data_IF_691413423770
#
_entry.id   IF_691413423770
#
_cell.length_a   1.000
_cell.length_b   1.000
_cell.length_c   1.000
_cell.angle_alpha   90.00
_cell.angle_beta   90.00
_cell.angle_gamma   90.00
#
_symmetry.space_group_name_H-M   'P 1'
#
loop_
_entity.id
_entity.type
_entity.pdbx_description
1 polymer ?
#
# COMPACT_ATOMS: atom_id res chain seq x y z
N UNK A 1 -10.41 48.77 74.54
CA UNK A 1 -9.36 48.12 74.00
C UNK A 1 -9.76 47.35 72.91
N UNK A 2 -10.16 47.53 71.54
CA UNK A 2 -10.07 47.64 70.36
C UNK A 2 -9.29 47.54 69.38
N UNK A 3 -9.37 46.44 68.37
CA UNK A 3 -8.62 46.34 67.20
C UNK A 3 -7.21 46.36 67.05
N UNK A 4 -6.39 45.68 66.44
CA UNK A 4 -6.47 44.87 65.02
C UNK A 4 -5.91 43.85 64.99
N UNK A 5 -6.01 42.83 64.32
CA UNK A 5 -5.58 41.93 63.12
C UNK A 5 -5.41 42.07 62.30
N UNK A 6 -3.88 41.12 61.48
CA UNK A 6 -4.00 41.46 60.40
C UNK A 6 -3.26 40.80 59.69
N UNK A 7 -4.19 39.90 58.54
CA UNK A 7 -4.20 38.79 57.83
C UNK A 7 -3.39 39.14 56.65
N UNK A 8 -1.75 38.72 56.29
CA UNK A 8 -1.24 39.23 55.22
C UNK A 8 -1.96 37.62 54.61
N UNK A 9 -2.52 38.38 52.83
CA UNK A 9 -2.99 36.65 52.25
C UNK A 9 -1.29 36.57 51.09
N UNK A 10 -1.05 35.52 50.85
CA UNK A 10 -0.31 35.22 50.16
C UNK A 10 -0.71 35.58 48.75
N UNK A 11 -0.43 36.16 47.78
CA UNK A 11 -0.45 35.76 46.38
C UNK A 11 0.33 34.73 45.85
N UNK A 12 -0.38 33.39 45.42
CA UNK A 12 0.24 32.39 44.94
C UNK A 12 0.25 32.85 43.16
N UNK A 13 1.41 33.11 42.70
CA UNK A 13 1.14 33.10 41.03
C UNK A 13 1.60 31.92 40.42
N UNK A 14 0.42 31.82 39.98
CA UNK A 14 0.67 30.08 38.79
C UNK A 14 1.43 30.71 37.78
N UNK A 15 2.73 30.36 37.90
CA UNK A 15 3.46 30.15 36.22
C UNK A 15 2.49 29.19 35.61
N UNK A 16 1.96 29.60 34.38
CA UNK A 16 1.81 29.05 33.17
C UNK A 16 2.82 28.54 32.27
N UNK A 17 2.88 27.17 32.69
CA UNK A 17 4.10 26.45 31.92
C UNK A 17 3.51 26.61 30.24
N UNK A 18 4.46 26.93 29.11
CA UNK A 18 4.31 26.86 27.98
C UNK A 18 4.05 25.46 27.54
N UNK A 19 2.31 25.22 27.23
CA UNK A 19 2.41 24.08 26.21
C UNK A 19 3.12 23.86 25.27
N UNK A 20 4.13 22.99 25.63
CA UNK A 20 4.75 22.26 24.59
C UNK A 20 4.21 21.96 23.67
N UNK A 21 4.71 22.26 22.42
CA UNK A 21 3.22 21.60 21.21
C UNK A 21 3.81 20.35 21.22
N UNK A 22 2.69 19.44 21.28
CA UNK A 22 2.43 17.91 21.47
C UNK A 22 2.81 17.80 19.78
N UNK A 23 3.79 16.80 19.26
CA UNK A 23 4.31 16.58 18.36
C UNK A 23 3.44 15.06 18.26
N UNK A 24 2.53 15.71 16.80
CA UNK A 24 1.51 14.45 16.76
C UNK A 24 2.31 13.41 16.52
N UNK A 25 1.64 12.38 16.86
CA UNK A 25 1.74 10.43 16.51
C UNK A 25 2.32 10.35 14.98
N UNK A 26 3.66 9.90 14.72
CA UNK A 26 3.85 9.29 13.39
C UNK A 26 2.72 8.86 12.65
N UNK A 27 2.23 8.56 11.39
CA UNK A 27 1.34 7.99 10.72
C UNK A 27 1.52 6.27 11.35
N UNK A 28 0.50 4.97 10.86
CA UNK A 28 0.88 3.97 11.13
C UNK A 28 2.39 3.31 10.12
N UNK A 29 2.12 4.25 8.92
CA UNK A 29 2.56 4.26 7.62
C UNK A 29 4.17 5.16 7.71
N UNK A 30 4.92 5.15 8.13
CA UNK A 30 6.15 6.57 8.48
C UNK A 30 6.68 6.69 7.11
N UNK A 31 7.01 5.42 5.75
CA UNK A 31 6.83 5.63 4.75
C UNK A 31 5.88 6.17 3.51
N UNK A 32 6.59 6.89 2.58
CA UNK A 32 5.72 7.10 1.44
C UNK A 32 6.35 6.18 0.54
N UNK A 33 5.88 5.25 0.13
CA UNK A 33 6.17 5.07 -0.93
C UNK A 33 6.14 5.46 -2.54
N UNK A 34 7.11 4.86 -3.28
CA UNK A 34 8.00 5.89 -4.17
C UNK A 34 6.33 6.33 -5.63
N UNK A 35 6.02 5.50 -5.30
CA UNK A 35 4.63 5.05 -6.43
C UNK A 35 3.60 5.80 -5.75
N UNK A 36 3.41 5.77 -4.71
CA UNK A 36 2.64 7.50 -4.00
C UNK A 36 2.09 8.39 -3.95
N UNK A 37 1.29 8.96 -4.68
CA UNK A 37 0.86 10.32 -4.33
C UNK A 37 1.01 11.31 -3.39
N UNK A 38 2.18 12.19 -4.00
CA UNK A 38 2.62 12.81 -2.14
C UNK A 38 2.63 14.58 -3.15
N UNK A 39 2.42 15.63 -2.74
CA UNK A 39 2.48 17.04 -2.88
C UNK A 39 3.93 17.37 -1.83
N UNK A 40 4.96 17.80 -2.91
CA UNK A 40 6.13 18.35 -1.80
C UNK A 40 6.19 19.94 -1.90
N UNK A 41 6.34 20.72 -0.98
CA UNK A 41 6.56 22.30 -0.49
C UNK A 41 7.34 22.86 -0.69
N UNK A 42 7.55 23.82 -1.20
CA UNK A 42 9.21 24.64 -0.97
C UNK A 42 9.25 24.75 0.64
N UNK A 43 8.09 25.48 1.59
CA UNK A 43 8.14 25.92 2.98
C UNK A 43 6.81 25.44 3.51
N UNK A 44 6.64 24.83 4.79
CA UNK A 44 5.31 24.78 5.57
C UNK A 44 4.52 25.62 5.90
N UNK A 45 4.84 26.56 5.43
CA UNK A 45 4.06 28.32 5.77
C UNK A 45 3.46 27.77 3.95
N UNK A 46 4.04 27.45 2.90
CA UNK A 46 3.30 26.82 1.67
C UNK A 46 2.57 25.66 1.77
N UNK A 47 2.75 25.17 2.23
CA UNK A 47 2.19 23.78 2.93
C UNK A 47 0.90 23.86 3.27
N UNK A 48 0.76 24.33 4.55
CA UNK A 48 0.01 24.62 5.36
C UNK A 48 -1.25 25.90 4.31
N UNK A 49 -0.77 26.80 3.53
CA UNK A 49 -1.73 27.56 2.96
C UNK A 49 -2.40 26.42 1.75
N UNK A 50 -1.00 25.84 0.99
CA UNK A 50 -1.81 24.82 0.32
C UNK A 50 -2.89 23.64 0.54
N UNK A 51 -2.70 23.07 2.01
CA UNK A 51 -3.49 22.39 2.39
C UNK A 51 -5.04 23.19 3.23
N UNK A 52 -4.43 23.96 3.82
CA UNK A 52 -5.75 24.62 4.29
C UNK A 52 -6.64 25.81 3.44
N UNK A 53 -6.32 26.10 2.61
CA UNK A 53 -6.71 27.25 1.55
C UNK A 53 -7.61 26.70 -0.06
N UNK A 54 -6.42 25.65 -0.49
CA UNK A 54 -6.43 25.07 -1.80
C UNK A 54 -6.76 23.89 -1.55
N UNK A 55 -6.26 22.51 -1.26
CA UNK A 55 -6.82 21.15 -0.99
C UNK A 55 -8.30 21.48 -0.22
N UNK A 56 -8.46 21.77 0.47
CA UNK A 56 -9.66 21.81 1.62
C UNK A 56 -10.58 21.97 0.56
N UNK A 57 -10.82 23.02 -0.40
CA UNK A 57 -11.08 23.03 -1.10
C UNK A 57 -11.31 22.78 -2.51
N UNK A 58 -10.84 21.70 -3.08
CA UNK A 58 -10.62 21.11 -4.19
C UNK A 58 -10.27 22.26 -5.14
N UNK A 59 -9.02 22.85 -5.17
CA UNK A 59 -8.60 24.09 -5.75
C UNK A 59 -6.81 23.84 -6.76
N UNK A 60 -6.67 22.81 -7.03
CA UNK A 60 -5.36 22.14 -6.65
C UNK A 60 -4.47 23.23 -7.67
N UNK A 61 -5.29 23.01 -9.16
CA UNK A 61 -4.07 23.87 -9.86
C UNK A 61 -3.95 25.67 -9.47
N UNK A 62 -5.04 25.99 -8.77
CA UNK A 62 -4.82 27.73 -8.22
C UNK A 62 -3.37 27.39 -6.93
N UNK A 63 -4.02 26.44 -6.35
CA UNK A 63 -2.40 26.19 -5.20
C UNK A 63 -1.46 25.51 -5.62
N UNK A 64 -1.19 25.03 -7.00
CA UNK A 64 -0.05 24.89 -7.00
C UNK A 64 0.81 26.37 -7.50
N UNK A 65 -0.13 26.99 -8.49
CA UNK A 65 0.26 28.33 -8.93
C UNK A 65 0.66 29.57 -7.36
N UNK A 66 -0.32 29.55 -6.18
CA UNK A 66 -0.10 29.94 -5.18
C UNK A 66 1.02 29.75 -4.51
N UNK A 67 1.05 28.81 -4.52
CA UNK A 67 2.06 28.18 -2.98
C UNK A 67 3.96 27.38 -3.45
N UNK A 68 3.88 27.44 -4.92
CA UNK A 68 4.80 26.63 -5.18
C UNK A 68 5.15 25.36 -5.05
N UNK A 69 3.98 24.54 -4.24
CA UNK A 69 3.90 23.01 -3.68
C UNK A 69 3.75 22.59 -5.93
N UNK A 70 4.42 21.06 -5.84
CA UNK A 70 4.19 20.43 -6.88
C UNK A 70 3.84 19.04 -6.10
N UNK A 71 3.24 18.05 -7.34
CA UNK A 71 2.87 16.72 -7.30
C UNK A 71 3.82 15.61 -7.33
N UNK A 72 4.41 15.01 -6.82
CA UNK A 72 6.16 14.10 -6.95
C UNK A 72 5.07 13.72 -8.04
N UNK A 73 6.24 14.06 -9.24
CA UNK A 73 5.99 13.17 -10.13
C UNK A 73 6.75 12.28 -11.10
N UNK A 74 8.27 12.48 -9.79
CA UNK A 74 9.61 11.84 -10.32
C UNK A 74 9.67 10.95 -9.74
N UNK A 75 10.03 9.75 -9.31
CA UNK A 75 10.43 8.79 -9.12
C UNK A 75 12.30 9.22 -7.73
N UNK A 76 11.78 9.81 -6.92
CA UNK A 76 13.11 10.21 -6.24
C UNK A 76 13.06 9.23 -4.85
N UNK A 77 12.51 7.49 -4.96
CA UNK A 77 12.67 6.50 -4.11
C UNK A 77 11.50 7.07 -2.94
N UNK A 78 11.32 6.27 -1.99
CA UNK A 78 10.50 6.50 -0.84
C UNK A 78 10.78 8.04 0.19
N UNK A 79 10.19 8.19 0.62
CA UNK A 79 10.67 9.53 1.62
C UNK A 79 9.89 9.15 2.98
N UNK A 80 10.72 8.83 3.86
CA UNK A 80 10.78 8.61 5.31
C UNK A 80 9.97 9.95 5.98
N UNK A 81 8.80 9.64 6.36
CA UNK A 81 8.27 10.73 7.06
C UNK A 81 8.94 10.61 8.85
N UNK A 82 9.48 11.91 9.31
CA UNK A 82 10.70 12.09 10.13
C UNK A 82 9.29 13.14 11.30
N UNK A 83 8.78 13.61 10.84
CA UNK A 83 7.73 14.85 11.63
C UNK A 83 6.46 14.90 11.14
N UNK A 84 5.30 14.72 11.93
CA UNK A 84 4.00 15.26 11.36
C UNK A 84 3.36 16.92 11.70
N UNK A 85 3.75 18.11 11.32
CA UNK A 85 3.22 19.02 11.62
C UNK A 85 2.04 19.20 12.03
N UNK A 86 1.45 18.90 11.25
CA UNK A 86 -0.27 19.07 10.89
C UNK A 86 -1.21 18.33 10.58
N UNK A 87 -2.52 17.99 11.06
CA UNK A 87 -3.69 17.30 10.02
C UNK A 87 -4.60 17.83 9.93
N UNK A 88 -5.73 17.98 8.32
CA UNK A 88 -6.73 18.38 8.31
C UNK A 88 -7.56 17.39 7.93
N UNK A 89 -8.83 17.40 8.50
CA UNK A 89 -9.68 16.73 7.47
C UNK A 89 -10.33 17.33 6.59
N UNK A 90 -10.54 16.82 5.20
CA UNK A 90 -10.84 17.27 4.31
C UNK A 90 -11.88 16.46 3.66
N UNK A 91 -12.95 17.11 3.19
CA UNK A 91 -14.08 15.98 2.30
C UNK A 91 -13.67 16.01 0.85
N UNK A 92 -13.32 14.62 0.46
CA UNK A 92 -12.95 14.31 -0.92
C UNK A 92 -13.81 13.28 -1.57
N UNK A 93 -14.31 13.78 -2.63
CA UNK A 93 -15.88 13.11 -2.93
C UNK A 93 -16.59 12.49 -2.10
N UNK A 94 -17.28 13.61 -0.94
CA UNK A 94 -18.38 13.31 0.33
C UNK A 94 -17.80 12.51 1.20
N UNK A 95 -16.45 12.02 1.04
CA UNK A 95 -16.00 10.93 2.82
C UNK A 95 -15.12 12.01 3.28
N UNK A 96 -14.95 11.77 4.26
CA UNK A 96 -14.02 12.75 5.29
C UNK A 96 -12.21 11.84 5.24
N UNK A 97 -11.43 12.96 4.70
CA UNK A 97 -9.58 12.01 4.24
C UNK A 97 -8.99 12.97 5.58
N UNK A 98 -8.04 12.62 5.84
CA UNK A 98 -7.06 12.91 6.32
C UNK A 98 -5.83 13.55 5.81
N UNK A 99 -5.44 14.63 5.12
CA UNK A 99 -4.15 14.98 5.05
C UNK A 99 -3.43 15.42 5.88
N UNK A 100 -2.15 15.25 6.13
CA UNK A 100 -1.16 15.41 6.77
C UNK A 100 -0.04 16.47 5.87
N UNK A 101 0.26 17.21 6.42
CA UNK A 101 1.35 18.28 6.74
C UNK A 101 2.60 17.23 7.22
N UNK A 102 4.00 16.97 6.82
CA UNK A 102 4.88 16.40 7.30
C UNK A 102 6.29 16.91 6.94
N UNK A 103 7.06 16.69 7.64
CA UNK A 103 8.76 17.13 7.36
C UNK A 103 9.02 15.49 6.81
N UNK A 104 9.99 15.02 6.33
CA UNK A 104 10.61 14.43 5.66
C UNK A 104 12.00 14.16 5.07
N UNK A 105 12.45 13.27 4.85
CA UNK A 105 13.75 12.84 4.29
C UNK A 105 13.97 11.70 3.15
N UNK A 106 14.31 12.22 2.00
CA UNK A 106 14.18 11.40 0.80
C UNK A 106 15.28 10.51 1.24
N UNK A 107 15.26 9.36 0.07
CA UNK A 107 16.21 8.38 0.15
C UNK A 107 17.88 8.39 0.24
N UNK A 108 18.24 9.51 -0.24
CA UNK A 108 19.94 10.28 -0.90
C UNK A 108 19.39 11.56 0.68
N UNK A 109 18.90 11.78 1.64
CA UNK A 109 19.15 12.23 2.62
C UNK A 109 18.07 13.24 2.51
N UNK A 110 18.08 14.04 1.52
CA UNK A 110 17.30 15.72 1.77
C UNK A 110 16.16 15.54 2.39
N UNK A 111 15.85 16.53 2.89
CA UNK A 111 15.10 17.35 3.73
C UNK A 111 13.64 17.73 3.11
N UNK A 112 12.73 17.26 3.20
CA UNK A 112 11.75 17.29 2.11
C UNK A 112 10.12 17.94 3.69
N UNK A 113 9.39 19.14 3.00
CA UNK A 113 8.17 19.29 3.41
C UNK A 113 7.24 18.83 2.47
N UNK A 114 5.82 18.28 2.89
CA UNK A 114 4.63 17.58 1.58
C UNK A 114 3.83 17.77 2.47
N UNK A 115 2.65 17.23 1.49
CA UNK A 115 1.60 17.24 1.92
C UNK A 115 1.23 15.62 1.51
N UNK A 116 0.34 14.87 2.09
CA UNK A 116 -0.11 13.78 2.05
C UNK A 116 -1.58 13.05 2.64
N UNK A 117 -2.23 12.16 1.96
CA UNK A 117 -3.18 11.80 2.22
C UNK A 117 -2.89 10.33 3.16
N UNK A 118 -2.81 10.11 4.78
CA UNK A 118 -2.62 9.71 5.63
C UNK A 118 -3.51 8.23 5.10
N UNK A 119 -4.78 8.53 5.37
CA UNK A 119 -5.48 6.78 4.95
C UNK A 119 -5.11 6.38 3.81
N UNK A 120 -4.89 6.80 2.61
CA UNK A 120 -4.50 6.30 1.55
C UNK A 120 -2.73 5.55 1.24
N UNK A 121 -2.13 6.64 2.09
CA UNK A 121 -0.16 5.92 2.35
C UNK A 121 -0.62 4.79 3.53
N UNK A 122 -1.41 4.93 4.00
CA UNK A 122 -1.83 3.78 5.60
C UNK A 122 -1.66 2.50 4.56
N UNK A 123 -2.45 2.30 3.58
CA UNK A 123 -3.71 1.35 2.96
C UNK A 123 -2.63 1.31 1.42
N UNK A 124 -1.61 1.88 0.77
CA UNK A 124 -0.73 1.51 -0.25
C UNK A 124 0.05 0.22 0.17
N UNK A 125 0.02 -0.75 -0.72
CA UNK A 125 1.04 -1.60 -0.92
C UNK A 125 2.92 -1.38 -0.99
N UNK A 126 2.88 -1.63 -0.55
CA UNK A 126 4.96 -1.41 -0.41
C UNK A 126 6.06 -2.88 -0.85
N UNK A 127 4.94 -3.85 -0.81
CA UNK A 127 5.62 -5.16 -1.59
C UNK A 127 5.20 -5.51 -2.64
N UNK A 128 6.08 -6.13 -3.26
CA UNK A 128 5.23 -6.98 -4.69
C UNK A 128 4.15 -7.81 -3.88
N UNK A 129 4.26 -8.37 -2.69
CA UNK A 129 3.08 -9.28 -2.29
C UNK A 129 2.04 -8.44 -1.63
N UNK A 130 2.19 -7.12 -0.74
CA UNK A 130 0.79 -6.49 -1.10
C UNK A 130 0.24 -6.22 -2.04
N UNK A 131 1.09 -5.77 -3.41
CA UNK A 131 0.68 -5.28 -4.03
C UNK A 131 -0.58 -6.58 -5.04
N UNK A 132 0.07 -7.48 -4.83
CA UNK A 132 -0.70 -8.28 -5.69
C UNK A 132 -1.50 -8.96 -4.60
N UNK A 133 -1.77 -8.60 -3.76
CA UNK A 133 -2.94 -8.95 -2.86
C UNK A 133 -4.08 -7.94 -2.54
N UNK A 134 -3.55 -6.70 -2.54
CA UNK A 134 -4.39 -5.51 -2.86
C UNK A 134 -5.32 -5.76 -4.25
N UNK A 135 -4.42 -5.96 -5.12
CA UNK A 135 -5.63 -6.53 -6.35
C UNK A 135 -6.46 -7.62 -6.55
N UNK A 136 -5.35 -8.53 -5.77
CA UNK A 136 -5.94 -10.00 -6.28
C UNK A 136 -7.04 -10.53 -4.87
N UNK A 137 -6.61 -10.65 -4.13
CA UNK A 137 -7.15 -10.39 -2.67
C UNK A 137 -7.22 -9.56 -1.17
N UNK A 138 -8.16 -8.89 -1.83
CA UNK A 138 -8.24 -7.32 -0.81
C UNK A 138 -8.60 -7.46 0.26
N UNK A 139 -9.36 -8.30 0.51
CA UNK A 139 -9.86 -9.21 2.09
C UNK A 139 -8.87 -10.01 2.48
N UNK A 140 -7.33 -10.38 2.33
CA UNK A 140 -6.50 -10.87 2.56
C UNK A 140 -6.89 -12.66 2.40
N UNK A 141 -7.74 -12.76 1.41
CA UNK A 141 -8.16 -14.10 1.00
C UNK A 141 -8.79 -14.27 -0.47
N UNK A 142 -8.22 -15.36 -1.17
CA UNK A 142 -8.08 -15.58 -2.44
C UNK A 142 -9.71 -16.15 -2.31
N UNK A 143 -10.36 -16.14 -3.42
CA UNK A 143 -11.77 -16.84 -3.47
C UNK A 143 -11.59 -17.62 -4.54
N UNK A 144 -11.63 -18.46 -4.56
CA UNK A 144 -11.95 -19.37 -6.22
C UNK A 144 -12.88 -20.07 -6.04
N UNK A 145 -14.07 -19.89 -6.98
CA UNK A 145 -15.07 -20.55 -7.47
C UNK A 145 -14.79 -22.13 -7.90
N UNK A 146 -15.62 -22.73 -7.45
CA UNK A 146 -15.39 -24.44 -8.02
C UNK A 146 -15.24 -24.68 -9.15
N UNK A 147 -15.92 -23.89 -10.34
CA UNK A 147 -15.84 -24.15 -11.83
C UNK A 147 -14.63 -23.23 -12.64
N UNK A 148 -14.31 -22.21 -11.39
CA UNK A 148 -13.11 -21.50 -12.18
C UNK A 148 -11.90 -22.33 -12.56
N UNK A 149 -11.35 -22.26 -13.41
CA UNK A 149 -10.10 -22.56 -14.20
C UNK A 149 -8.62 -22.08 -13.97
N UNK A 150 -8.90 -21.08 -13.03
CA UNK A 150 -7.96 -19.99 -12.93
C UNK A 150 -6.74 -20.63 -11.41
N UNK A 151 -7.41 -21.59 -10.99
CA UNK A 151 -6.97 -21.49 -9.25
C UNK A 151 -6.75 -23.52 -9.00
N UNK A 152 -5.63 -23.46 -8.84
CA UNK A 152 -5.13 -25.14 -8.52
C UNK A 152 -4.38 -24.76 -7.27
N UNK A 153 -4.67 -26.00 -6.56
CA UNK A 153 -4.58 -25.73 -5.34
C UNK A 153 -3.22 -27.50 -5.46
N UNK A 154 -1.92 -27.28 -4.61
CA UNK A 154 -0.89 -28.39 -4.85
C UNK A 154 -0.24 -28.37 -3.29
N UNK A 155 0.23 -29.85 -3.22
CA UNK A 155 0.03 -30.59 -2.00
C UNK A 155 0.96 -29.46 -0.59
N UNK A 156 1.93 -28.88 -1.66
CA UNK A 156 2.36 -27.34 -0.86
C UNK A 156 3.24 -26.53 -1.68
N UNK A 157 3.89 -25.43 -0.94
CA UNK A 157 4.83 -24.26 -1.89
C UNK A 157 5.48 -24.40 -3.21
N UNK A 158 6.40 -25.69 -2.78
CA UNK A 158 7.37 -26.28 -3.62
C UNK A 158 6.79 -26.65 -4.79
N UNK A 159 5.85 -27.41 -4.71
CA UNK A 159 4.90 -28.09 -5.98
C UNK A 159 4.45 -27.11 -6.85
N UNK A 160 3.53 -26.05 -6.37
CA UNK A 160 3.15 -24.72 -6.89
C UNK A 160 4.27 -23.83 -7.36
N UNK A 161 5.52 -23.60 -6.87
CA UNK A 161 6.36 -22.96 -7.55
C UNK A 161 7.40 -23.80 -8.86
N UNK A 162 7.04 -24.94 -8.85
CA UNK A 162 7.69 -26.42 -9.82
C UNK A 162 7.05 -25.99 -10.78
N UNK A 163 5.34 -25.95 -10.78
CA UNK A 163 4.43 -25.88 -11.96
C UNK A 163 4.65 -24.27 -12.71
N UNK A 164 4.90 -23.29 -11.97
CA UNK A 164 5.27 -21.88 -13.02
C UNK A 164 6.47 -22.18 -13.18
N UNK A 165 7.60 -22.80 -12.71
CA UNK A 165 8.69 -22.61 -13.29
C UNK A 165 8.70 -23.66 -14.80
N UNK A 166 7.86 -24.42 -14.99
CA UNK A 166 7.74 -25.00 -16.00
C UNK A 166 7.29 -24.19 -17.55
N UNK A 167 6.57 -23.45 -17.11
CA UNK A 167 5.73 -21.95 -18.23
C UNK A 167 7.17 -21.46 -18.34
N UNK A 168 8.01 -21.23 -17.36
CA UNK A 168 9.01 -20.45 -17.91
C UNK A 168 9.99 -21.42 -18.54
N UNK A 169 10.09 -22.07 -18.34
CA UNK A 169 11.05 -23.35 -19.07
C UNK A 169 10.61 -23.90 -20.52
N UNK A 170 9.34 -23.67 -20.92
CA UNK A 170 9.26 -23.89 -22.44
C UNK A 170 8.73 -22.52 -23.07
N UNK A 171 8.97 -21.33 -22.43
CA UNK A 171 8.78 -19.74 -22.91
C UNK A 171 10.38 -19.81 -22.97
N UNK A 172 11.40 -19.97 -22.28
CA UNK A 172 12.87 -19.99 -22.59
C UNK A 172 13.54 -20.62 -24.14
N UNK A 173 12.65 -21.58 -24.05
CA UNK A 173 12.84 -22.37 -25.43
C UNK A 173 12.27 -22.09 -26.40
N UNK A 174 11.38 -20.92 -26.59
CA UNK A 174 10.74 -20.18 -27.45
C UNK A 174 9.76 -20.83 -28.22
N UNK A 175 8.89 -22.13 -27.30
CA UNK A 175 7.80 -22.80 -27.15
C UNK A 175 6.54 -21.87 -27.26
N UNK A 176 5.47 -22.14 -28.83
CA UNK A 176 4.59 -21.81 -29.01
C UNK A 176 3.60 -21.68 -27.61
N UNK A 177 2.41 -20.89 -27.42
CA UNK A 177 1.51 -20.58 -26.89
C UNK A 177 0.86 -22.27 -26.00
N UNK A 178 0.49 -23.03 -27.18
CA UNK A 178 0.21 -24.28 -26.96
C UNK A 178 0.84 -24.94 -26.25
N UNK A 179 2.28 -25.20 -26.72
CA UNK A 179 3.30 -26.13 -25.68
C UNK A 179 3.53 -25.96 -24.04
N UNK A 180 3.42 -24.14 -24.34
CA UNK A 180 3.37 -23.55 -22.82
C UNK A 180 2.35 -24.20 -21.75
N UNK A 181 0.96 -24.02 -22.79
CA UNK A 181 -0.17 -24.56 -21.68
C UNK A 181 -0.17 -25.70 -21.82
N UNK A 182 0.65 -26.66 -22.53
CA UNK A 182 0.55 -28.07 -22.36
C UNK A 182 1.95 -28.33 -21.33
N UNK A 183 2.82 -27.61 -20.90
CA UNK A 183 3.67 -27.64 -19.87
C UNK A 183 3.08 -26.86 -18.53
N UNK A 184 2.32 -26.37 -18.47
CA UNK A 184 0.91 -26.09 -17.83
C UNK A 184 0.49 -27.16 -16.49
N UNK A 185 0.06 -27.86 -17.97
CA UNK A 185 -1.10 -29.14 -17.78
C UNK A 185 -0.23 -30.22 -17.19
N UNK A 186 0.88 -30.57 -18.35
CA UNK A 186 1.66 -31.83 -17.42
C UNK A 186 2.45 -31.56 -16.36
N UNK A 187 2.83 -30.25 -15.71
CA UNK A 187 3.08 -29.79 -14.34
C UNK A 187 2.63 -30.01 -13.21
N UNK A 188 0.90 -29.69 -13.64
CA UNK A 188 0.17 -29.51 -12.55
C UNK A 188 -0.29 -30.75 -11.78
N UNK A 189 -0.29 -31.93 -13.06
CA UNK A 189 -0.58 -33.54 -13.13
C UNK A 189 0.57 -34.16 -12.20
N UNK A 190 1.59 -33.72 -12.63
CA UNK A 190 3.21 -34.34 -12.26
C UNK A 190 3.17 -34.16 -10.89
N UNK A 191 2.91 -32.51 -10.36
CA UNK A 191 3.23 -32.09 -9.08
C UNK A 191 1.94 -32.36 -7.67
N UNK A 192 1.00 -33.37 -8.55
CA UNK A 192 -0.05 -33.48 -7.82
C UNK A 192 -1.33 -32.34 -7.02
N UNK A 193 -1.18 -31.31 -8.31
CA UNK A 193 -1.74 -30.19 -8.39
C UNK A 193 -3.45 -30.66 -8.77
N UNK A 194 -4.53 -30.08 -8.02
CA UNK A 194 -5.83 -30.50 -8.43
C UNK A 194 -6.65 -28.94 -8.35
N UNK A 195 -7.85 -29.10 -9.34
CA UNK A 195 -8.76 -27.63 -9.16
C UNK A 195 -8.89 -26.96 -7.55
N UNK A 196 -8.50 -26.26 -7.58
CA UNK A 196 -8.76 -25.19 -6.17
C UNK A 196 -10.34 -24.68 -6.40
N UNK A 197 -11.00 -25.17 -4.80
CA UNK A 197 -12.39 -24.25 -4.84
C UNK A 197 -12.75 -23.72 -3.21
N UNK A 198 -12.91 -22.30 -2.99
CA UNK A 198 -13.01 -22.15 -1.58
C UNK A 198 -12.42 -20.94 -1.38
N UNK A 199 -11.98 -20.28 -0.21
CA UNK A 199 -11.52 -19.49 0.21
C UNK A 199 -9.55 -19.91 0.67
N UNK A 200 -8.61 -19.05 0.63
CA UNK A 200 -7.44 -19.11 0.35
C UNK A 200 -6.80 -18.27 1.32
N UNK A 201 -6.34 -18.37 2.42
CA UNK A 201 -5.64 -17.33 2.86
C UNK A 201 -4.03 -17.08 2.15
N UNK A 202 -4.15 -16.18 1.38
CA UNK A 202 -2.53 -16.15 0.92
C UNK A 202 -1.50 -15.60 2.21
N UNK A 203 -0.34 -16.32 2.18
CA UNK A 203 0.97 -15.96 2.87
C UNK A 203 1.82 -15.35 2.54
N UNK A 204 2.60 -15.92 1.27
CA UNK A 204 3.60 -15.39 0.27
C UNK A 204 3.43 -15.31 -1.27
N UNK A 205 4.03 -14.52 -1.95
CA UNK A 205 3.92 -14.46 -3.23
C UNK A 205 5.31 -14.87 -3.87
N UNK A 206 5.19 -15.78 -4.63
CA UNK A 206 6.69 -16.46 -4.83
C UNK A 206 7.06 -16.23 -6.73
N UNK A 207 6.32 -17.00 -7.48
CA UNK A 207 6.78 -16.65 -9.08
C UNK A 207 5.72 -16.29 -10.03
N UNK A 208 5.78 -15.45 -10.50
CA UNK A 208 4.85 -15.35 -11.89
C UNK A 208 5.56 -15.48 -13.22
N UNK A 209 5.01 -15.89 -13.90
CA UNK A 209 5.06 -16.33 -15.53
C UNK A 209 3.54 -15.83 -16.03
N UNK A 210 4.05 -15.55 -17.29
CA UNK A 210 2.94 -14.75 -18.43
C UNK A 210 2.84 -15.80 -19.52
N UNK A 211 2.07 -16.45 -19.90
CA UNK A 211 1.49 -16.82 -21.01
C UNK A 211 0.66 -16.04 -21.79
N UNK A 212 1.23 -15.46 -23.22
CA UNK A 212 1.06 -15.05 -24.21
C UNK A 212 0.23 -15.27 -25.30
N UNK A 213 -1.23 -15.06 -24.86
CA UNK A 213 -2.34 -15.97 -25.91
C UNK A 213 -2.48 -15.03 -26.56
N UNK A 214 -2.45 -13.29 -26.93
CA UNK A 214 -2.85 -12.76 -27.18
C UNK A 214 -3.39 -11.47 -27.41
N UNK A 215 -3.65 -10.46 -27.79
CA UNK A 215 -4.19 -9.19 -27.38
C UNK A 215 -5.82 -9.60 -26.32
N UNK A 216 -5.42 -8.59 -24.80
CA UNK A 216 -6.22 -8.77 -23.91
C UNK A 216 -6.92 -10.33 -23.67
N UNK A 217 -6.12 -11.52 -23.81
CA UNK A 217 -6.01 -13.03 -23.29
C UNK A 217 -5.14 -13.18 -22.26
N UNK A 218 -4.15 -12.59 -22.28
CA UNK A 218 -2.87 -13.04 -21.65
C UNK A 218 -3.06 -13.70 -20.14
N UNK A 219 -2.29 -15.00 -19.93
CA UNK A 219 -2.65 -15.59 -18.75
C UNK A 219 -1.24 -15.19 -17.96
N UNK A 220 -1.54 -15.37 -16.26
CA UNK A 220 -0.49 -14.97 -15.66
C UNK A 220 -0.45 -15.93 -14.23
N UNK A 221 0.12 -16.64 -14.68
CA UNK A 221 0.47 -17.71 -13.73
C UNK A 221 1.39 -17.70 -12.15
N UNK A 222 0.54 -16.96 -11.04
CA UNK A 222 1.54 -16.98 -10.04
C UNK A 222 1.53 -18.43 -8.99
N UNK A 223 2.44 -18.76 -8.58
CA UNK A 223 3.01 -19.66 -7.24
C UNK A 223 2.71 -19.00 -6.18
N UNK A 224 1.62 -19.38 -5.14
CA UNK A 224 1.66 -18.70 -3.76
C UNK A 224 1.95 -19.62 -2.93
N UNK A 225 1.86 -19.69 -1.68
CA UNK A 225 1.60 -19.90 -0.17
C UNK A 225 0.79 -19.72 0.42
N UNK A 226 0.20 -20.52 0.76
CA UNK A 226 -1.52 -20.43 1.57
C UNK A 226 -2.47 -21.09 2.23
N UNK A 227 -2.83 -20.74 3.15
CA UNK A 227 -3.62 -21.50 4.04
C UNK A 227 -5.40 -22.18 3.83
N UNK A 228 -5.46 -23.38 3.46
CA UNK A 228 -6.64 -23.82 3.30
C UNK A 228 -7.40 -23.82 4.19
N UNK A 229 -8.98 -23.85 3.85
CA UNK A 229 -10.12 -23.46 4.94
C UNK A 229 -10.09 -24.72 6.42
N UNK A 230 -8.89 -25.22 6.25
CA UNK A 230 -8.99 -26.06 7.64
C UNK A 230 -7.56 -25.83 8.11
N UNK A 231 -6.99 -24.35 7.86
CA UNK A 231 -5.24 -23.78 8.29
C UNK A 231 -4.21 -24.96 7.47
N UNK A 232 -4.48 -25.74 6.83
CA UNK A 232 -3.53 -26.02 6.45
C UNK A 232 -2.77 -25.58 5.40
N UNK A 233 -1.24 -25.44 5.41
CA UNK A 233 -0.24 -24.93 4.49
C UNK A 233 -0.56 -25.43 2.76
N UNK A 234 -0.85 -25.39 2.23
CA UNK A 234 -0.69 -25.62 0.82
C UNK A 234 0.10 -24.85 -0.38
N UNK A 235 0.31 -24.94 -1.36
CA UNK A 235 0.87 -24.09 -2.73
C UNK A 235 -0.80 -23.79 -3.45
N UNK A 236 -0.38 -22.73 -4.22
CA UNK A 236 -1.63 -22.43 -4.87
C UNK A 236 -0.95 -21.80 -5.96
N UNK A 237 -1.36 -22.59 -7.74
CA UNK A 237 -0.90 -22.08 -8.74
C UNK A 237 -2.33 -21.32 -9.38
N UNK A 238 -2.50 -19.81 -9.16
CA UNK A 238 -3.60 -19.15 -9.64
C UNK A 238 -3.06 -18.28 -11.03
N UNK A 239 -3.60 -17.67 -12.06
CA UNK A 239 -4.20 -16.93 -12.98
C UNK A 239 -4.17 -15.90 -12.22
N UNK A 240 -3.55 -14.62 -12.20
CA UNK A 240 -4.05 -13.50 -11.91
C UNK A 240 -3.97 -11.98 -13.09
N UNK A 241 -4.33 -12.50 -14.23
CA UNK A 241 -4.31 -12.09 -15.21
C UNK A 241 -6.24 -11.48 -14.72
N UNK A 242 -5.65 -10.15 -15.88
CA UNK A 242 -7.07 -8.72 -15.35
C UNK A 242 -8.33 -9.45 -16.27
N UNK A 243 -8.07 -9.83 -17.59
CA UNK A 243 -8.85 -10.03 -18.62
C UNK A 243 -9.74 -11.36 -18.30
N UNK A 244 -10.77 -11.41 -19.13
CA UNK A 244 -11.31 -12.77 -18.71
C UNK A 244 -12.03 -13.43 -19.94
#
# INVERSE_FOLDING_TARGET
MKSLAAAFGLLTLWLAAPALGQTQGLPRQAEIAEDYATYLCPTEAAARQMLVDYLKHNRMEAGYRATGCRARLEPTGPIRIVQVVERHAIDEFGKPTTYMLYRGTTRDGQAVTGLVNEQGNNQHPRTPFARWLAVNAPNGALTIAARDRRGHVCPDPAAAMKVVAAIAEAKRRSAPVARQQAALTAALRTNGCSAASGAYRVTALHRNEGIDVGFEADEDWTALSATDPRDRTVGLVYDASVYR
#
